data_IF_946820039535
#
_entry.id   IF_946820039535
#
_cell.length_a   1.000
_cell.length_b   1.000
_cell.length_c   1.000
_cell.angle_alpha   90.00
_cell.angle_beta   90.00
_cell.angle_gamma   90.00
#
_symmetry.space_group_name_H-M   'P 1'
#
loop_
_entity.id
_entity.type
_entity.pdbx_description
1 polymer ?
#
# COMPACT_ATOMS: atom_id res chain seq x y z
N UNK A 1 -33.84 -5.03 -27.95
CA UNK A 1 -33.18 -3.80 -28.07
C UNK A 1 -32.73 -2.45 -27.45
N UNK A 2 -33.66 -1.97 -26.08
CA UNK A 2 -33.49 -1.28 -25.21
C UNK A 2 -32.37 -1.83 -23.89
N UNK A 3 -32.04 -2.67 -23.93
CA UNK A 3 -31.69 -3.23 -22.59
C UNK A 3 -29.95 -3.42 -22.89
N UNK A 4 -29.48 -3.51 -24.23
CA UNK A 4 -27.89 -2.72 -24.73
C UNK A 4 -27.57 -1.41 -24.22
N UNK A 5 -28.31 -0.45 -24.20
CA UNK A 5 -28.24 1.07 -24.26
C UNK A 5 -27.73 1.11 -22.63
N UNK A 6 -28.80 0.35 -21.72
CA UNK A 6 -28.30 0.73 -19.97
C UNK A 6 -27.25 0.16 -19.54
N UNK A 7 -26.98 -1.01 -20.43
CA UNK A 7 -25.25 -1.53 -19.71
C UNK A 7 -24.07 -0.94 -20.29
N UNK A 8 -24.13 -0.29 -21.72
CA UNK A 8 -22.82 0.44 -22.10
C UNK A 8 -22.77 2.30 -21.38
N UNK A 9 -23.99 2.43 -21.06
CA UNK A 9 -24.67 3.54 -20.23
C UNK A 9 -23.88 3.60 -18.61
N UNK A 10 -24.25 2.14 -18.17
CA UNK A 10 -23.35 1.97 -17.05
C UNK A 10 -21.32 1.70 -16.78
N UNK A 11 -21.25 1.32 -17.97
CA UNK A 11 -19.70 1.00 -18.16
C UNK A 11 -19.25 2.85 -18.32
N UNK A 12 -19.98 3.38 -19.27
CA UNK A 12 -19.61 4.82 -19.09
C UNK A 12 -19.87 5.75 -17.79
N UNK A 13 -20.60 5.35 -17.27
CA UNK A 13 -20.77 6.22 -16.01
C UNK A 13 -19.66 5.75 -14.86
N UNK A 14 -19.11 4.59 -14.99
CA UNK A 14 -18.46 4.40 -13.58
C UNK A 14 -16.77 4.83 -14.32
N UNK A 15 -16.69 4.89 -15.82
CA UNK A 15 -15.54 5.30 -15.62
C UNK A 15 -15.45 7.11 -15.76
N UNK A 16 -16.83 7.33 -15.16
CA UNK A 16 -16.88 9.20 -15.03
C UNK A 16 -16.50 9.36 -13.72
N UNK A 17 -16.50 8.56 -12.39
CA UNK A 17 -16.01 9.00 -11.28
C UNK A 17 -14.75 8.62 -10.72
N UNK A 18 -13.64 7.97 -11.69
CA UNK A 18 -12.69 8.25 -11.96
C UNK A 18 -12.15 9.07 -13.16
N UNK A 19 -11.50 10.21 -12.65
CA UNK A 19 -11.20 10.75 -13.55
C UNK A 19 -9.58 9.95 -14.15
N UNK A 20 -9.40 9.18 -15.00
CA UNK A 20 -8.32 8.59 -15.56
C UNK A 20 -8.00 9.82 -16.60
N UNK A 21 -7.15 10.48 -16.24
CA UNK A 21 -6.38 11.24 -17.43
C UNK A 21 -5.53 10.70 -18.12
N UNK A 22 -6.43 10.11 -19.33
CA UNK A 22 -5.58 9.71 -20.20
C UNK A 22 -4.61 10.27 -20.93
N UNK A 23 -3.22 10.23 -20.41
CA UNK A 23 -1.86 10.56 -20.60
C UNK A 23 -1.24 9.45 -21.86
N UNK A 24 -0.63 10.19 -23.00
CA UNK A 24 0.43 9.49 -23.72
C UNK A 24 0.87 7.99 -22.96
N UNK A 25 0.86 6.98 -23.82
CA UNK A 25 1.02 5.28 -23.33
C UNK A 25 1.43 5.58 -22.14
N UNK A 26 0.71 4.36 -21.45
CA UNK A 26 0.82 4.01 -19.99
C UNK A 26 2.30 3.39 -19.71
N UNK A 27 2.65 4.33 -18.72
CA UNK A 27 4.22 3.47 -18.17
C UNK A 27 4.37 2.30 -18.09
N UNK A 28 3.38 1.51 -17.84
CA UNK A 28 3.57 0.21 -17.91
C UNK A 28 2.22 -0.61 -18.43
N UNK A 29 2.05 -1.65 -18.70
CA UNK A 29 1.10 -2.77 -18.94
C UNK A 29 0.77 -3.41 -17.94
N UNK A 30 1.27 -3.95 -17.19
CA UNK A 30 0.87 -5.01 -16.26
C UNK A 30 1.81 -5.06 -15.00
N UNK A 31 1.52 -5.20 -13.83
CA UNK A 31 2.26 -5.16 -12.47
C UNK A 31 3.85 -6.17 -12.78
N UNK A 32 3.31 -7.07 -13.63
CA UNK A 32 5.07 -7.79 -13.74
C UNK A 32 6.32 -6.70 -14.34
N UNK A 33 5.63 -6.43 -15.68
CA UNK A 33 6.46 -5.31 -16.53
C UNK A 33 7.42 -3.96 -15.48
N UNK A 34 5.85 -3.48 -14.69
CA UNK A 34 6.42 -2.22 -13.50
C UNK A 34 7.02 -3.00 -12.53
N UNK A 35 7.06 -3.82 -11.87
CA UNK A 35 8.10 -4.77 -11.06
C UNK A 35 9.21 -5.04 -11.62
N UNK A 36 9.45 -5.69 -13.17
CA UNK A 36 10.38 -5.83 -13.27
C UNK A 36 11.67 -4.60 -14.21
N UNK A 37 11.03 -3.44 -14.38
CA UNK A 37 11.67 -2.14 -14.54
C UNK A 37 11.82 -1.18 -13.38
N UNK A 38 11.27 -1.44 -11.93
CA UNK A 38 11.15 -0.80 -10.42
C UNK A 38 12.54 -0.58 -10.43
N UNK A 39 13.43 0.67 -10.31
CA UNK A 39 14.75 0.59 -10.04
C UNK A 39 14.67 0.49 -8.71
N UNK A 40 13.79 0.63 -7.69
CA UNK A 40 13.89 1.30 -6.55
C UNK A 40 12.92 0.38 -5.48
N UNK A 41 12.29 1.31 -4.44
CA UNK A 41 11.30 0.74 -3.52
C UNK A 41 9.70 0.52 -4.24
N UNK A 42 9.61 -0.88 -4.36
CA UNK A 42 8.20 -1.42 -4.58
C UNK A 42 7.28 -2.10 -3.61
N UNK A 43 6.19 -1.36 -3.08
CA UNK A 43 5.22 -2.29 -1.95
C UNK A 43 4.06 -2.23 -2.75
N UNK A 44 3.53 -3.99 -2.58
CA UNK A 44 2.71 -4.32 -3.11
C UNK A 44 1.48 -4.93 -1.74
N UNK A 45 0.54 -4.57 -2.39
CA UNK A 45 -0.56 -5.44 -1.18
C UNK A 45 -1.83 -6.01 -2.25
N UNK A 46 -2.14 -7.22 -1.99
CA UNK A 46 -2.41 -8.27 -2.80
C UNK A 46 -3.84 -8.64 -1.75
N UNK A 47 -5.19 -8.54 -2.72
CA UNK A 47 -6.31 -8.55 -2.12
C UNK A 47 -7.08 -9.90 -2.73
N UNK A 48 -8.15 -10.36 -2.30
CA UNK A 48 -9.18 -11.26 -3.39
C UNK A 48 -9.51 -10.50 -4.82
N UNK A 49 -9.67 -8.83 -4.94
CA UNK A 49 -10.27 -8.31 -6.09
C UNK A 49 -9.30 -7.56 -6.21
N UNK A 50 -8.45 -7.48 -5.91
CA UNK A 50 -6.55 -6.27 -6.72
C UNK A 50 -5.50 -6.99 -6.49
N UNK A 51 -4.76 -6.46 -6.95
CA UNK A 51 -3.17 -6.16 -6.40
C UNK A 51 -2.64 -4.99 -6.77
N UNK A 52 -2.31 -3.84 -5.98
CA UNK A 52 -1.66 -2.74 -5.70
C UNK A 52 -0.31 -2.67 -5.70
N UNK A 53 0.34 -2.02 -6.46
CA UNK A 53 1.82 -1.80 -6.19
C UNK A 53 2.12 -0.29 -6.22
N UNK A 54 2.81 0.55 -4.93
CA UNK A 54 3.28 1.55 -5.44
C UNK A 54 4.68 1.46 -5.90
N UNK A 55 5.11 2.52 -6.03
CA UNK A 55 6.14 2.54 -6.86
C UNK A 55 6.91 4.04 -7.27
N UNK A 56 8.51 4.17 -7.38
CA UNK A 56 8.78 5.45 -7.82
C UNK A 56 9.34 5.52 -9.69
N UNK A 57 8.39 6.32 -10.19
CA UNK A 57 9.11 6.69 -11.47
C UNK A 57 9.41 7.97 -12.36
N UNK A 58 10.85 8.27 -12.92
CA UNK A 58 11.03 9.53 -13.03
C UNK A 58 10.95 10.20 -12.12
N UNK A 59 10.99 10.11 -10.96
CA UNK A 59 10.83 10.98 -9.74
C UNK A 59 9.13 11.58 -8.98
N UNK A 60 8.30 10.04 -9.40
CA UNK A 60 6.96 10.58 -9.27
C UNK A 60 6.77 9.12 -8.43
N UNK A 61 5.95 9.17 -7.25
CA UNK A 61 5.13 8.39 -6.79
C UNK A 61 3.88 7.34 -7.51
N UNK A 62 3.84 6.45 -8.38
CA UNK A 62 2.72 5.58 -8.49
C UNK A 62 1.86 4.76 -7.95
N UNK A 63 0.56 5.32 -7.74
CA UNK A 63 -0.01 3.84 -7.75
C UNK A 63 -1.00 3.34 -8.25
N UNK A 64 -0.26 2.29 -8.85
CA UNK A 64 -0.64 0.94 -9.93
C UNK A 64 -1.68 0.13 -9.32
N UNK A 65 -2.67 -0.43 -10.12
CA UNK A 65 -3.73 -1.13 -9.68
C UNK A 65 -3.72 -2.27 -10.39
N UNK A 66 -4.13 -3.47 -10.39
CA UNK A 66 -4.59 -4.39 -11.64
C UNK A 66 -5.47 -5.29 -10.76
N UNK A 67 -7.12 -5.44 -11.53
CA UNK A 67 -8.14 -5.71 -10.53
C UNK A 67 -8.19 -7.22 -11.23
N UNK A 68 -8.30 -8.19 -10.32
CA UNK A 68 -8.32 -9.75 -10.05
C UNK A 68 -9.76 -10.19 -10.55
N UNK A 69 -9.28 -11.05 -12.09
CA UNK A 69 -10.71 -10.86 -12.65
C UNK A 69 -10.90 -12.68 -12.46
N UNK A 70 -12.49 -13.28 -12.73
CA UNK A 70 -12.86 -14.33 -12.17
C UNK A 70 -12.20 -15.28 -12.37
N UNK A 71 -11.09 -15.57 -13.11
CA UNK A 71 -9.71 -16.37 -13.69
C UNK A 71 -8.71 -16.33 -12.25
N UNK A 72 -8.60 -15.44 -11.96
CA UNK A 72 -7.26 -14.93 -11.15
C UNK A 72 -8.04 -15.20 -9.77
N UNK A 73 -9.56 -14.85 -9.42
CA UNK A 73 -10.46 -15.29 -8.13
C UNK A 73 -10.67 -16.74 -7.84
N UNK A 74 -10.98 -17.54 -9.05
CA UNK A 74 -10.92 -19.01 -9.01
C UNK A 74 -9.89 -19.64 -8.70
N UNK A 75 -8.86 -19.23 -8.88
CA UNK A 75 -7.21 -19.78 -8.85
C UNK A 75 -6.84 -19.63 -7.47
N UNK A 76 -7.11 -18.25 -6.79
CA UNK A 76 -6.95 -17.63 -5.64
C UNK A 76 -7.73 -18.61 -4.67
N UNK A 77 -8.93 -18.72 -5.02
CA UNK A 77 -9.95 -19.96 -4.16
C UNK A 77 -9.70 -21.20 -3.99
N UNK A 78 -8.83 -21.49 -5.20
CA UNK A 78 -8.39 -23.18 -5.26
C UNK A 78 -7.47 -23.28 -4.52
N UNK A 79 -6.22 -22.28 -4.54
CA UNK A 79 -5.04 -22.22 -3.77
C UNK A 79 -5.07 -22.26 -2.21
N UNK A 80 -6.02 -21.49 -1.64
CA UNK A 80 -6.71 -21.10 -0.26
C UNK A 80 -7.27 -22.40 0.34
N UNK A 81 -7.82 -23.11 -1.11
CA UNK A 81 -8.63 -24.56 -0.53
C UNK A 81 -7.69 -25.68 -0.53
N UNK A 82 -6.37 -25.08 -0.93
CA UNK A 82 -5.89 -26.68 -1.37
C UNK A 82 -4.30 -26.45 -0.34
N UNK A 83 -4.24 -24.97 0.65
CA UNK A 83 -3.14 -24.58 1.08
C UNK A 83 -1.64 -25.09 0.17
N UNK A 84 -1.66 -24.95 -0.97
CA UNK A 84 -0.64 -24.81 -1.84
C UNK A 84 0.15 -23.92 -2.14
N UNK A 85 0.93 -23.19 -1.74
CA UNK A 85 2.52 -22.84 -2.36
C UNK A 85 2.19 -22.65 -3.59
N UNK A 86 2.57 -23.74 -4.51
CA UNK A 86 2.54 -23.60 -5.80
C UNK A 86 1.67 -23.10 -6.21
N UNK A 87 0.30 -23.14 -6.04
CA UNK A 87 -0.64 -22.32 -6.69
C UNK A 87 -1.07 -21.27 -6.28
N UNK A 88 -0.27 -20.49 -4.87
CA UNK A 88 -0.61 -19.32 -4.74
C UNK A 88 1.02 -18.67 -6.30
N UNK A 89 2.02 -19.25 -6.26
CA UNK A 89 2.65 -18.67 -7.31
C UNK A 89 1.94 -19.00 -8.67
N UNK A 90 0.85 -19.48 -9.18
CA UNK A 90 0.47 -19.78 -10.41
C UNK A 90 -0.40 -18.46 -10.38
N UNK A 91 -1.17 -18.09 -9.17
CA UNK A 91 -2.20 -16.92 -9.18
C UNK A 91 -1.38 -15.57 -9.22
N UNK A 92 -0.16 -15.68 -8.36
CA UNK A 92 1.02 -14.41 -8.50
C UNK A 92 1.29 -14.03 -10.02
N UNK A 93 1.24 -15.25 -10.87
CA UNK A 93 2.01 -15.52 -12.41
C UNK A 93 0.79 -15.26 -13.08
N UNK A 94 -0.32 -15.62 -12.89
CA UNK A 94 -1.90 -14.44 -13.93
C UNK A 94 -1.63 -13.22 -13.31
N UNK A 95 -2.39 -12.91 -12.37
CA UNK A 95 -2.61 -11.96 -11.55
C UNK A 95 -1.87 -10.34 -12.05
N UNK A 96 -0.67 -10.94 -12.21
CA UNK A 96 0.68 -9.56 -12.06
C UNK A 96 0.87 -9.14 -13.84
N UNK A 97 -0.15 -10.47 -14.70
CA UNK A 97 -0.06 -9.81 -15.94
C UNK A 97 -1.29 -9.32 -16.30
N UNK A 98 -2.23 -9.16 -15.30
CA UNK A 98 -3.51 -8.45 -15.99
C UNK A 98 -3.20 -7.04 -16.09
N UNK A 99 -4.21 -6.11 -17.31
CA UNK A 99 -4.10 -4.87 -17.37
C UNK A 99 -4.30 -4.10 -16.14
N UNK A 100 -2.82 -3.69 -16.03
CA UNK A 100 -3.35 -2.50 -15.00
C UNK A 100 -3.52 -0.67 -15.66
N UNK A 101 -4.66 -0.46 -13.90
CA UNK A 101 -4.59 1.05 -14.32
C UNK A 101 -4.14 1.57 -13.18
N UNK A 102 -4.05 3.16 -13.57
CA UNK A 102 -3.47 4.35 -12.59
C UNK A 102 -4.05 5.10 -11.92
N UNK A 103 -3.95 4.91 -10.53
CA UNK A 103 -5.20 6.06 -10.12
C UNK A 103 -4.69 7.18 -10.26
N UNK A 104 -3.85 8.11 -9.25
CA UNK A 104 -3.46 9.20 -9.11
C UNK A 104 -1.79 9.10 -8.89
N UNK A 105 -1.23 9.80 -9.13
CA UNK A 105 0.44 10.29 -8.53
C UNK A 105 0.32 10.45 -6.99
N UNK A 106 0.79 9.69 -6.54
CA UNK A 106 1.05 9.79 -5.14
C UNK A 106 1.98 11.26 -4.56
N UNK A 107 1.53 12.27 -4.00
CA UNK A 107 1.52 13.50 -3.60
C UNK A 107 1.66 14.00 -2.19
N UNK A 108 1.46 12.57 -1.46
CA UNK A 108 1.86 12.63 -0.08
C UNK A 108 3.25 12.75 0.06
N UNK A 109 3.43 13.48 1.28
CA UNK A 109 5.04 13.36 1.90
C UNK A 109 5.55 12.64 3.12
N UNK A 110 6.18 12.10 2.92
CA UNK A 110 6.48 11.63 4.80
C UNK A 110 7.06 12.65 5.36
N UNK A 111 6.92 12.32 6.84
CA UNK A 111 7.47 13.32 7.75
C UNK A 111 8.98 13.43 7.15
N UNK A 112 9.63 14.62 7.40
CA UNK A 112 11.28 14.94 7.43
C UNK A 112 11.77 14.04 8.40
N UNK A 113 13.02 13.93 8.37
CA UNK A 113 14.22 13.11 9.46
C UNK A 113 13.83 14.19 10.81
N UNK A 114 13.99 15.22 10.68
CA UNK A 114 14.03 16.49 11.79
C UNK A 114 12.31 16.66 12.57
N UNK A 115 11.53 15.96 12.12
CA UNK A 115 10.45 16.11 12.89
C UNK A 115 9.99 14.14 13.40
N UNK A 116 10.82 13.33 12.79
CA UNK A 116 11.07 12.36 13.54
C UNK A 116 11.96 12.40 14.51
N UNK A 117 12.95 13.31 14.14
CA UNK A 117 13.62 13.05 15.85
C UNK A 117 13.19 14.08 17.08
N UNK A 118 12.50 15.10 16.44
CA UNK A 118 11.43 15.95 17.52
C UNK A 118 10.69 15.12 18.42
N UNK A 119 10.62 13.59 18.10
CA UNK A 119 9.88 12.75 18.92
C UNK A 119 10.61 11.84 19.53
N UNK A 120 11.90 12.22 19.96
CA UNK A 120 12.67 11.30 21.01
C UNK A 120 12.42 11.81 22.23
N UNK A 121 12.06 10.47 22.88
CA UNK A 121 12.06 10.61 24.60
C UNK A 121 10.50 10.40 24.64
N UNK A 122 10.19 10.84 23.78
CA UNK A 122 7.93 10.77 23.95
C UNK A 122 7.54 9.18 23.59
N UNK A 123 6.50 9.41 25.09
CA UNK A 123 6.23 8.31 24.85
C UNK A 123 5.22 7.64 23.31
N UNK A 124 5.49 6.30 22.90
CA UNK A 124 4.36 5.91 21.78
C UNK A 124 3.09 6.48 22.07
N UNK A 125 2.28 6.03 23.51
CA UNK A 125 0.77 6.58 23.60
C UNK A 125 0.84 7.70 23.08
N UNK A 126 1.47 8.69 23.44
CA UNK A 126 1.06 9.83 23.45
C UNK A 126 1.26 10.03 21.68
N UNK A 127 2.27 9.97 20.93
CA UNK A 127 2.39 9.98 19.42
C UNK A 127 1.06 9.45 18.80
N UNK A 128 0.72 7.93 19.75
CA UNK A 128 -0.74 7.02 18.73
C UNK A 128 -1.68 7.86 18.93
N UNK A 129 -2.04 8.65 20.26
CA UNK A 129 -2.96 9.64 19.90
C UNK A 129 -2.84 10.83 19.27
N UNK A 130 -1.79 11.43 19.19
CA UNK A 130 -1.79 12.68 17.99
C UNK A 130 -2.03 12.39 16.69
N UNK A 131 -1.66 11.15 16.54
CA UNK A 131 -1.97 10.46 14.81
C UNK A 131 -2.97 9.94 14.96
N UNK A 132 -3.52 9.35 16.03
CA UNK A 132 -4.94 8.69 16.02
C UNK A 132 -4.46 7.09 15.58
N UNK A 133 -3.26 6.31 15.56
CA UNK A 133 -3.50 5.44 15.13
C UNK A 133 -4.17 4.36 16.21
N UNK A 134 -4.18 3.56 15.39
CA UNK A 134 -5.03 2.48 16.12
C UNK A 134 -4.03 1.35 16.20
N UNK A 135 -3.54 0.85 17.23
CA UNK A 135 -2.81 -0.40 17.45
C UNK A 135 -1.13 -0.18 16.67
N UNK A 136 -0.36 -0.88 17.04
CA UNK A 136 1.05 -0.76 16.23
C UNK A 136 1.71 -2.13 16.39
N UNK A 137 2.54 -2.61 15.57
CA UNK A 137 3.31 -4.38 15.39
C UNK A 137 4.68 -3.96 15.66
N UNK A 138 5.00 -4.96 16.51
CA UNK A 138 6.45 -5.26 17.56
C UNK A 138 6.88 -6.15 16.58
N UNK A 139 8.29 -5.68 16.40
CA UNK A 139 9.46 -7.01 16.32
C UNK A 139 10.83 -6.65 17.36
N UNK A 140 11.16 -7.68 17.59
CA UNK A 140 12.33 -7.56 18.66
C UNK A 140 12.85 -8.58 17.56
N UNK A 141 14.23 -7.78 17.07
CA UNK A 141 15.45 -8.21 16.55
C UNK A 141 16.07 -8.89 17.75
N UNK A 142 17.17 -10.00 17.81
CA UNK A 142 18.40 -10.87 18.49
C UNK A 142 19.03 -10.21 19.19
N UNK A 143 18.98 -8.77 19.14
CA UNK A 143 20.03 -7.78 18.90
C UNK A 143 19.24 -6.31 20.64
N UNK A 144 18.71 -6.97 21.47
CA UNK A 144 18.19 -6.13 22.46
C UNK A 144 17.26 -4.64 21.91
N UNK A 145 16.90 -4.74 20.94
CA UNK A 145 16.08 -3.81 19.94
C UNK A 145 14.90 -3.74 20.07
N UNK A 146 13.57 -3.22 20.84
CA UNK A 146 12.31 -3.06 20.19
C UNK A 146 12.10 -1.74 19.12
N UNK A 147 11.15 -2.44 18.07
CA UNK A 147 10.99 -1.53 17.41
C UNK A 147 9.82 -1.73 17.31
N UNK A 148 8.88 -0.88 17.03
CA UNK A 148 7.81 -0.20 17.15
C UNK A 148 7.26 0.15 15.72
N UNK A 149 6.18 0.01 15.20
CA UNK A 149 5.86 0.49 14.04
C UNK A 149 4.71 0.73 14.29
N UNK A 150 4.29 2.02 13.47
CA UNK A 150 3.37 2.91 13.53
C UNK A 150 2.77 3.74 12.15
N UNK A 151 1.50 3.20 11.74
CA UNK A 151 1.03 4.24 10.69
C UNK A 151 0.61 5.90 10.81
N UNK A 152 0.93 6.61 9.79
CA UNK A 152 0.57 8.15 9.75
C UNK A 152 0.36 8.50 8.35
N UNK A 153 -0.82 8.99 8.14
CA UNK A 153 -1.06 9.27 6.64
C UNK A 153 -0.73 8.11 5.98
N UNK A 154 -0.53 8.28 4.88
CA UNK A 154 0.13 7.17 3.66
C UNK A 154 1.33 5.88 4.27
N UNK A 155 2.24 6.66 4.93
CA UNK A 155 3.23 6.31 5.15
C UNK A 155 3.51 5.72 6.86
N UNK A 156 4.30 4.56 6.79
CA UNK A 156 4.67 3.50 8.18
C UNK A 156 5.98 4.27 8.24
N UNK A 157 5.96 4.23 9.84
CA UNK A 157 7.48 4.55 10.59
C UNK A 157 7.69 3.86 11.44
N UNK A 158 8.94 3.33 11.52
CA UNK A 158 9.83 2.57 12.56
C UNK A 158 10.33 3.25 13.55
N UNK A 159 10.29 3.00 14.97
CA UNK A 159 10.20 3.97 16.18
C UNK A 159 11.26 2.37 16.91
N UNK A 160 12.70 2.91 17.01
CA UNK A 160 13.64 2.16 18.07
C UNK A 160 13.48 2.53 19.27
N UNK A 161 12.84 1.91 20.71
CA UNK A 161 12.34 2.43 21.93
C UNK A 161 13.13 1.60 22.86
N UNK A 162 12.77 2.72 23.86
CA UNK A 162 13.74 2.11 25.34
C UNK A 162 12.81 1.27 25.97
N UNK A 163 12.73 -0.16 26.08
CA UNK A 163 11.93 -1.06 26.80
C UNK A 163 11.60 -0.28 28.60
N UNK A 164 10.54 -0.07 28.50
CA UNK A 164 10.12 -0.27 30.07
C UNK A 164 9.17 -1.16 30.54
N UNK A 165 8.63 -1.99 30.10
CA UNK A 165 7.96 -3.35 30.50
C UNK A 165 6.43 -3.10 29.95
N UNK A 166 6.22 -1.67 29.74
CA UNK A 166 4.76 -1.47 29.23
C UNK A 166 5.46 -0.99 27.75
N UNK A 167 4.67 -1.37 26.49
CA UNK A 167 5.32 -0.94 25.51
C UNK A 167 4.29 0.56 24.95
N UNK A 168 3.31 0.59 25.50
CA UNK A 168 2.52 1.91 25.37
C UNK A 168 3.29 3.23 26.06
N UNK A 169 4.04 2.68 26.89
CA UNK A 169 4.52 4.13 27.82
C UNK A 169 6.20 4.17 27.29
N UNK A 170 6.82 2.95 26.17
CA UNK A 170 7.75 2.90 25.66
C UNK A 170 8.44 4.39 25.34
N UNK A 171 9.95 4.67 25.59
CA UNK A 171 9.99 6.12 24.51
C UNK A 171 10.95 6.04 23.51
N UNK A 172 10.60 6.84 22.26
CA UNK A 172 11.36 7.31 20.94
C UNK A 172 12.73 7.32 21.45
N UNK A 173 13.59 6.39 21.04
CA UNK A 173 15.10 6.59 20.58
C UNK A 173 15.26 6.88 19.70
N UNK A 174 15.15 6.59 18.40
CA UNK A 174 15.17 6.63 16.52
C UNK A 174 13.65 6.87 16.51
N UNK A 175 13.06 7.43 15.66
CA UNK A 175 12.29 7.54 14.42
C UNK A 175 12.53 7.60 12.71
N UNK A 176 12.48 6.41 12.14
CA UNK A 176 12.44 6.59 10.46
C UNK A 176 11.63 6.03 9.67
N UNK A 177 11.03 6.46 8.29
CA UNK A 177 10.39 5.95 7.07
C UNK A 177 10.54 4.53 7.22
N UNK A 178 9.57 3.28 6.90
CA UNK A 178 10.14 2.16 6.71
C UNK A 178 9.17 1.56 6.00
N UNK A 179 8.39 2.32 5.57
CA UNK A 179 7.84 2.25 3.99
C UNK A 179 6.58 2.52 4.05
N UNK A 180 5.33 2.42 3.20
CA UNK A 180 3.71 2.41 3.24
C UNK A 180 2.83 2.15 3.74
N UNK A 181 1.86 2.78 4.84
CA UNK A 181 0.79 2.14 5.45
C UNK A 181 -0.66 1.70 4.74
N UNK A 182 -1.22 0.90 5.56
CA UNK A 182 -2.43 0.25 4.47
C UNK A 182 -3.54 1.74 4.08
N UNK A 183 -3.38 2.41 4.66
CA UNK A 183 -3.93 3.77 3.33
C UNK A 183 -3.31 4.09 2.70
N UNK A 184 -1.97 3.84 2.11
CA UNK A 184 -1.49 3.81 0.48
C UNK A 184 -1.86 3.23 -0.15
N UNK A 185 -2.75 2.03 -0.20
CA UNK A 185 -3.23 0.67 -0.20
C UNK A 185 -4.38 0.65 -0.60
N UNK A 186 -5.65 1.85 -0.15
CA UNK A 186 -6.75 1.85 0.05
C UNK A 186 -7.29 2.94 -0.60
N UNK A 187 -7.89 2.23 -2.31
CA UNK A 187 -8.37 3.02 -2.99
C UNK A 187 -9.16 3.93 -2.67
N UNK A 188 -9.82 4.54 -1.32
CA UNK A 188 -10.70 5.46 -0.82
C UNK A 188 -9.77 6.10 -0.44
N UNK A 189 -9.00 5.89 -0.03
CA UNK A 189 -7.64 7.12 0.05
C UNK A 189 -6.51 8.38 -1.45
N UNK A 190 -7.07 9.38 -0.95
CA UNK A 190 -6.56 10.60 -1.85
C UNK A 190 -5.10 10.39 -1.93
N UNK A 191 -4.77 10.74 -2.83
CA UNK A 191 -2.90 10.42 -2.95
C UNK A 191 -2.34 11.52 -3.03
N UNK A 192 -3.10 12.74 -2.12
CA UNK A 192 -2.56 14.06 -1.20
C UNK A 192 -2.17 13.29 0.18
N UNK A 193 -2.42 11.97 0.54
CA UNK A 193 -2.68 11.53 1.91
C UNK A 193 -3.47 11.95 2.87
N UNK A 194 -4.77 12.64 1.91
CA UNK A 194 -6.19 13.34 2.97
C UNK A 194 -6.94 11.79 2.78
N UNK A 195 -8.36 12.58 3.97
CA UNK A 195 -9.49 10.86 3.82
C UNK A 195 -10.32 11.93 3.58
#
# INVERSE_FOLDING_TARGET
MKKLAALVLAILMFCSVYGVMASEDPYFHTIREALDISEGYAAINETDDYVILILEKDGKTLRVVTMMDESAKELYQTAMAEEDSSAFEMVDAYAWNLPVSYTEEITAMPLEQAELDALAGRAIRDIMREWQCRGFVTSSSGNDKTVISLDYGMYKYSFEVEDQGDMELAKVIKGEVSGFSRAAFDLSCHADGTF
#
